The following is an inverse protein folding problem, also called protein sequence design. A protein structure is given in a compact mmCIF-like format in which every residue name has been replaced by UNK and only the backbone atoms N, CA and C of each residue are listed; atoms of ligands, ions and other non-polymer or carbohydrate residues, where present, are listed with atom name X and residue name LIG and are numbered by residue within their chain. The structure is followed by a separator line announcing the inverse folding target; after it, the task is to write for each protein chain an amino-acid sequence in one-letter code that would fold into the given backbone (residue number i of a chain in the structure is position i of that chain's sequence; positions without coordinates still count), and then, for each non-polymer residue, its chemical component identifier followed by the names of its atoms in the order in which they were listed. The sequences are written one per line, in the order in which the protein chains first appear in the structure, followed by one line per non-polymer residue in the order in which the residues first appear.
data_IF_755398319219
#
_entry.id   IF_755398319219
#
_cell.length_a   1.000
_cell.length_b   1.000
_cell.length_c   1.000
_cell.angle_alpha   90.00
_cell.angle_beta   90.00
_cell.angle_gamma   90.00
#
_symmetry.space_group_name_H-M   'P 1'
#
loop_
_entity.id
_entity.type
_entity.pdbx_description
1 polymer ?
#
# COMPACT_ATOMS: atom_id res chain seq x y z
N UNK A 1 -82.11 -6.51 7.99
CA UNK A 1 -80.90 -6.79 8.76
C UNK A 1 -79.81 -6.93 7.82
N UNK A 2 -78.84 -6.04 7.38
CA UNK A 2 -77.97 -5.93 6.45
C UNK A 2 -76.36 -6.34 7.42
N UNK A 3 -75.40 -7.13 7.41
CA UNK A 3 -74.54 -7.00 8.26
C UNK A 3 -73.32 -6.52 7.48
N UNK A 4 -72.50 -5.61 7.93
CA UNK A 4 -71.37 -4.63 7.37
C UNK A 4 -70.32 -5.75 7.49
N UNK A 5 -69.16 -6.15 7.04
CA UNK A 5 -67.96 -7.11 6.94
C UNK A 5 -66.83 -5.55 6.51
N UNK A 6 -66.24 -5.64 7.79
CA UNK A 6 -64.87 -4.56 6.78
C UNK A 6 -63.62 -5.60 7.13
N UNK A 7 -63.20 -5.75 6.12
CA UNK A 7 -61.53 -6.36 5.45
C UNK A 7 -60.82 -5.54 6.15
N UNK A 8 -59.97 -5.57 6.81
CA UNK A 8 -58.32 -5.26 7.02
C UNK A 8 -57.31 -6.07 6.34
N UNK A 9 -57.10 -5.33 5.27
CA UNK A 9 -55.92 -5.49 4.53
C UNK A 9 -54.66 -5.46 5.32
N UNK A 10 -53.62 -5.96 5.56
CA UNK A 10 -52.47 -5.72 6.28
C UNK A 10 -51.39 -5.79 4.94
N UNK A 11 -51.23 -4.82 4.63
CA UNK A 11 -50.31 -3.77 3.52
C UNK A 11 -48.28 -4.61 4.40
N UNK A 12 -48.08 -5.95 4.00
CA UNK A 12 -46.14 -5.96 4.33
C UNK A 12 -45.98 -5.33 3.24
N UNK A 13 -45.13 -4.37 3.72
CA UNK A 13 -43.93 -3.67 3.35
C UNK A 13 -42.66 -4.52 3.06
N UNK A 14 -41.61 -4.77 1.77
CA UNK A 14 -40.90 -5.59 1.38
C UNK A 14 -39.31 -4.63 2.32
N UNK A 15 -38.99 -6.00 3.41
CA UNK A 15 -37.97 -5.54 3.77
C UNK A 15 -37.08 -5.29 3.06
N UNK A 16 -35.65 -3.91 2.29
CA UNK A 16 -35.04 -4.40 1.89
C UNK A 16 -33.95 -4.66 2.81
N UNK A 17 -33.39 -5.63 2.37
CA UNK A 17 -31.72 -6.69 2.29
C UNK A 17 -31.23 -5.86 2.13
N UNK A 18 -30.52 -4.82 2.98
CA UNK A 18 -29.02 -4.52 2.83
C UNK A 18 -28.20 -5.51 2.44
N UNK A 19 -27.99 -5.55 1.60
CA UNK A 19 -26.55 -5.93 0.44
C UNK A 19 -25.52 -6.11 1.64
N UNK A 20 -24.61 -6.18 1.83
CA UNK A 20 -23.14 -6.38 2.42
C UNK A 20 -22.47 -5.50 1.48
N UNK A 21 -21.78 -4.59 2.00
CA UNK A 21 -20.43 -3.89 1.22
C UNK A 21 -19.81 -4.50 0.55
N UNK A 22 -19.75 -4.35 -1.01
CA UNK A 22 -19.03 -5.67 -2.28
C UNK A 22 -17.92 -5.15 -1.37
N UNK A 23 -17.07 -6.26 -0.48
CA UNK A 23 -15.59 -5.67 -0.81
C UNK A 23 -15.12 -5.15 -2.04
N UNK A 24 -14.37 -4.41 -2.08
CA UNK A 24 -13.84 -3.71 -3.58
C UNK A 24 -12.47 -4.91 -3.92
N UNK A 25 -12.41 -5.31 -5.04
CA UNK A 25 -11.52 -5.94 -5.51
C UNK A 25 -9.89 -5.78 -5.28
N UNK A 26 -8.95 -6.11 -4.21
CA UNK A 26 -7.81 -5.67 -3.94
C UNK A 26 -6.61 -4.83 -4.86
N UNK A 27 -6.94 -4.83 -6.18
CA UNK A 27 -6.61 -4.55 -7.02
C UNK A 27 -7.18 -2.65 -7.25
N UNK A 28 -8.58 -2.35 -7.12
CA UNK A 28 -9.11 -1.07 -6.99
C UNK A 28 -8.24 -0.76 -6.07
N UNK A 29 -8.37 -0.78 -4.95
CA UNK A 29 -7.92 -0.40 -3.64
C UNK A 29 -5.81 0.29 -4.35
N UNK A 30 -5.57 -0.56 -4.82
CA UNK A 30 -4.14 -0.42 -4.54
C UNK A 30 -4.06 0.68 -5.90
N UNK A 31 -4.65 0.79 -7.08
CA UNK A 31 -4.67 1.53 -7.93
C UNK A 31 -5.56 2.98 -7.70
N UNK A 32 -6.06 3.56 -6.80
CA UNK A 32 -6.38 4.19 -5.87
C UNK A 32 -5.35 4.87 -5.15
N UNK A 33 -4.33 4.08 -4.02
CA UNK A 33 -3.31 4.41 -3.18
C UNK A 33 -2.30 5.12 -4.45
N UNK A 34 -1.84 4.52 -5.10
CA UNK A 34 -0.87 4.75 -6.43
C UNK A 34 -1.50 6.43 -7.04
N UNK A 35 -2.63 6.86 -7.47
CA UNK A 35 -3.09 8.04 -7.75
C UNK A 35 -2.93 8.84 -6.44
N UNK A 36 -3.26 8.38 -4.91
CA UNK A 36 -3.08 9.45 -4.52
C UNK A 36 -1.64 9.65 -3.56
N UNK A 37 -0.70 8.68 -3.75
CA UNK A 37 0.87 8.53 -3.86
C UNK A 37 1.47 9.77 -5.40
N UNK A 38 0.98 9.84 -6.41
CA UNK A 38 0.91 10.61 -7.54
C UNK A 38 0.89 11.94 -7.03
N UNK A 39 -0.02 12.47 -6.72
CA UNK A 39 -0.48 13.37 -6.53
C UNK A 39 0.11 14.59 -5.11
N UNK A 40 0.24 13.39 -4.25
CA UNK A 40 1.29 13.85 -2.98
C UNK A 40 3.26 14.30 -3.57
N UNK A 41 3.12 13.60 -4.36
CA UNK A 41 4.79 13.78 -4.83
C UNK A 41 4.44 14.67 -5.86
N UNK A 42 3.97 15.14 -6.92
CA UNK A 42 3.46 15.69 -7.87
C UNK A 42 3.97 17.50 -7.09
N UNK A 43 3.02 17.28 -6.18
CA UNK A 43 3.06 18.73 -5.21
C UNK A 43 4.15 18.84 -4.35
N UNK A 44 4.91 17.91 -3.76
CA UNK A 44 5.94 17.90 -3.22
C UNK A 44 7.13 18.38 -4.09
N UNK A 45 6.89 17.42 -5.33
CA UNK A 45 8.09 17.78 -6.11
C UNK A 45 8.20 19.05 -6.86
N UNK A 46 7.15 19.76 -7.08
CA UNK A 46 6.60 20.66 -7.38
C UNK A 46 7.43 21.87 -6.72
N UNK A 47 7.29 21.74 -5.43
CA UNK A 47 8.06 22.45 -4.28
C UNK A 47 9.06 22.63 -4.30
N UNK A 48 9.90 21.59 -3.99
CA UNK A 48 11.43 20.81 -3.90
C UNK A 48 11.87 21.02 -5.79
N UNK A 49 11.87 21.08 -6.07
CA UNK A 49 12.11 21.84 -7.72
C UNK A 49 12.28 23.43 -8.09
N UNK A 50 11.42 24.38 -7.01
CA UNK A 50 11.30 25.69 -7.04
C UNK A 50 10.25 25.61 -8.75
N UNK A 51 9.54 24.91 -9.36
CA UNK A 51 9.06 24.81 -10.57
C UNK A 51 7.46 25.62 -9.94
N UNK A 52 7.81 27.03 -10.72
CA UNK A 52 6.89 28.24 -10.96
C UNK A 52 5.54 27.82 -11.79
N UNK A 53 4.67 28.66 -11.80
CA UNK A 53 3.54 28.46 -12.65
C UNK A 53 3.60 28.47 -14.11
N UNK A 54 4.78 29.21 -14.35
CA UNK A 54 5.06 29.14 -15.83
C UNK A 54 5.57 27.55 -16.27
N UNK A 55 6.29 26.89 -15.39
CA UNK A 55 6.61 26.07 -15.86
C UNK A 55 5.85 24.58 -15.98
N UNK A 56 4.73 24.89 -16.78
CA UNK A 56 3.96 23.76 -16.50
C UNK A 56 3.95 22.86 -17.81
N UNK A 57 4.67 22.58 -18.49
CA UNK A 57 5.20 21.35 -19.64
C UNK A 57 6.34 20.83 -18.96
N UNK A 58 7.09 21.27 -18.15
CA UNK A 58 8.45 20.57 -17.38
C UNK A 58 7.32 20.00 -16.13
N UNK A 59 6.40 20.31 -15.58
CA UNK A 59 5.37 19.72 -14.75
C UNK A 59 4.61 18.04 -15.36
N UNK A 60 3.91 19.09 -16.22
CA UNK A 60 3.40 17.41 -17.19
C UNK A 60 4.57 16.71 -17.77
N UNK A 61 5.31 17.01 -18.16
CA UNK A 61 6.78 16.09 -18.38
C UNK A 61 7.38 14.85 -17.20
N UNK A 62 7.25 15.73 -15.92
CA UNK A 62 7.82 14.99 -14.85
C UNK A 62 7.06 13.82 -14.43
N UNK A 63 5.45 14.21 -14.49
CA UNK A 63 4.48 13.49 -13.66
C UNK A 63 4.19 12.72 -14.70
N UNK A 64 4.26 12.34 -15.85
CA UNK A 64 4.44 11.70 -16.78
C UNK A 64 5.15 10.20 -16.79
N UNK A 65 6.29 10.80 -16.96
CA UNK A 65 7.72 9.75 -16.68
C UNK A 65 7.74 9.47 -15.36
N UNK A 66 7.08 9.97 -13.92
CA UNK A 66 6.85 9.34 -12.66
C UNK A 66 5.97 8.30 -12.46
N UNK A 67 4.69 8.60 -13.35
CA UNK A 67 3.83 7.91 -13.19
C UNK A 67 3.93 6.82 -14.24
N UNK A 68 4.68 6.18 -15.22
CA UNK A 68 4.60 5.47 -15.71
C UNK A 68 5.60 4.23 -14.73
N UNK A 69 7.07 5.27 -13.81
CA UNK A 69 7.74 4.00 -13.29
C UNK A 69 7.10 3.72 -12.15
N UNK A 70 6.27 4.20 -11.47
CA UNK A 70 5.23 4.27 -9.99
C UNK A 70 4.91 2.63 -10.29
N UNK A 71 4.20 2.29 -11.43
CA UNK A 71 3.80 1.15 -11.35
C UNK A 71 4.61 0.14 -11.63
N UNK A 72 5.55 0.32 -12.26
CA UNK A 72 6.93 -0.67 -12.88
C UNK A 72 7.72 -1.06 -11.00
N UNK A 73 7.89 0.37 -10.75
CA UNK A 73 8.80 0.03 -9.27
C UNK A 73 7.81 -0.63 -8.47
N UNK A 74 6.62 -0.38 -8.27
CA UNK A 74 5.41 -0.86 -7.63
C UNK A 74 5.29 -2.46 -7.41
N UNK A 75 5.48 -2.76 -8.52
CA UNK A 75 5.19 -4.43 -8.76
C UNK A 75 6.75 -5.20 -8.77
N UNK A 76 7.68 -4.36 -8.74
CA UNK A 76 8.80 -4.66 -8.66
C UNK A 76 9.53 -5.00 -7.28
N UNK A 77 8.85 -4.05 -6.18
CA UNK A 77 9.45 -3.97 -4.97
C UNK A 77 8.00 -5.14 -4.26
N UNK A 78 7.13 -5.06 -4.93
CA UNK A 78 6.29 -6.15 -4.51
C UNK A 78 6.66 -7.35 -4.35
N UNK A 79 7.58 -7.91 -6.24
CA UNK A 79 7.61 -8.89 -5.72
C UNK A 79 9.28 -9.24 -5.09
N UNK A 80 10.20 -8.44 -4.95
CA UNK A 80 11.25 -8.62 -4.07
C UNK A 80 10.69 -8.64 -2.36
N UNK A 81 9.68 -7.69 -2.31
CA UNK A 81 9.07 -8.10 -0.91
C UNK A 81 8.73 -9.75 -0.74
N UNK A 82 7.99 -10.37 -1.91
CA UNK A 82 7.66 -11.87 -1.57
C UNK A 82 8.63 -13.20 -1.39
N UNK A 83 9.90 -12.35 -2.82
CA UNK A 83 10.97 -13.48 -2.42
C UNK A 83 11.79 -13.21 -0.82
N UNK A 84 11.98 -12.22 -0.58
CA UNK A 84 12.56 -11.94 0.48
C UNK A 84 11.64 -12.48 2.21
N UNK A 85 10.38 -12.45 2.03
CA UNK A 85 9.39 -13.28 2.90
C UNK A 85 9.95 -14.50 2.99
N UNK A 86 9.73 -15.45 1.46
CA UNK A 86 9.98 -16.43 1.06
C UNK A 86 11.24 -17.23 1.47
N UNK A 87 12.32 -16.41 1.57
CA UNK A 87 13.49 -16.82 1.59
C UNK A 87 13.84 -17.03 3.40
N UNK A 88 13.21 -15.91 4.14
CA UNK A 88 13.29 -16.07 5.73
C UNK A 88 12.41 -16.56 6.04
N UNK A 89 11.38 -17.42 5.45
CA UNK A 89 10.45 -18.89 6.05
C UNK A 89 11.36 -20.01 5.27
N UNK A 90 11.88 -19.73 4.80
CA UNK A 90 12.75 -20.97 4.04
C UNK A 90 13.90 -21.37 5.42
N UNK A 91 14.89 -20.24 5.45
CA UNK A 91 15.63 -20.07 6.11
C UNK A 91 15.34 -20.38 8.24
N UNK A 92 14.40 -20.28 8.02
CA UNK A 92 13.68 -20.87 9.49
C UNK A 92 13.06 -22.21 9.65
N UNK A 93 12.88 -22.78 8.26
CA UNK A 93 12.50 -23.77 8.05
C UNK A 93 13.52 -24.68 7.78
N UNK A 94 13.21 -26.09 7.43
CA UNK A 94 14.33 -27.30 6.88
C UNK A 94 14.29 -26.93 5.54
N UNK A 95 14.90 -25.79 4.85
CA UNK A 95 14.76 -26.28 3.40
C UNK A 95 16.12 -27.15 3.00
N UNK A 96 16.51 -27.32 2.05
CA UNK A 96 17.91 -27.62 1.90
C UNK A 96 18.81 -26.70 1.10
N UNK A 97 20.18 -26.54 1.21
CA UNK A 97 20.59 -25.59 0.62
C UNK A 97 20.41 -25.32 -0.87
N UNK A 98 19.87 -26.16 -1.65
CA UNK A 98 19.75 -26.06 -2.97
C UNK A 98 18.27 -25.00 -3.40
N UNK A 99 17.33 -25.44 -2.60
CA UNK A 99 16.06 -24.24 -2.32
C UNK A 99 16.22 -23.02 -1.71
N UNK A 100 17.29 -22.79 -0.81
CA UNK A 100 17.84 -21.63 0.15
C UNK A 100 18.69 -20.67 -1.47
N UNK A 101 19.07 -21.49 -2.23
CA UNK A 101 20.40 -21.09 -3.15
C UNK A 101 19.25 -20.35 -4.33
N UNK A 102 17.96 -21.26 -4.39
CA UNK A 102 17.33 -20.58 -5.55
C UNK A 102 16.56 -19.25 -4.94
N UNK A 103 15.98 -19.23 -4.03
CA UNK A 103 15.18 -17.98 -3.28
C UNK A 103 16.18 -17.17 -3.22
N UNK A 104 17.56 -17.44 -3.04
CA UNK A 104 18.30 -16.12 -2.83
C UNK A 104 18.65 -15.87 -4.12
N UNK A 105 19.00 -16.47 -5.09
CA UNK A 105 19.12 -15.70 -6.35
C UNK A 105 17.77 -14.99 -7.12
N UNK A 106 16.80 -15.11 -6.69
CA UNK A 106 15.45 -15.03 -6.66
C UNK A 106 15.57 -13.52 -6.09
N UNK A 107 15.89 -13.09 -4.93
CA UNK A 107 15.92 -12.10 -4.49
C UNK A 107 17.01 -11.23 -4.66
N UNK A 108 18.26 -11.87 -5.28
CA UNK A 108 19.30 -11.17 -6.19
C UNK A 108 18.66 -10.21 -7.04
N UNK A 109 17.99 -11.24 -8.22
CA UNK A 109 17.67 -10.54 -9.79
C UNK A 109 16.43 -9.48 -9.16
N UNK A 110 15.28 -9.61 -8.35
CA UNK A 110 14.00 -8.57 -7.92
C UNK A 110 15.05 -7.25 -7.91
N UNK A 111 16.32 -7.65 -6.80
CA UNK A 111 16.82 -6.38 -6.44
C UNK A 111 17.52 -5.79 -7.57
N UNK A 112 18.05 -6.02 -8.26
CA UNK A 112 18.95 -5.93 -9.42
C UNK A 112 17.65 -5.24 -10.23
N UNK A 113 16.45 -6.27 -10.62
CA UNK A 113 15.08 -5.53 -11.33
C UNK A 113 14.70 -4.11 -10.65
N UNK A 114 14.50 -3.56 -9.39
CA UNK A 114 14.39 -2.48 -8.57
C UNK A 114 15.34 -1.39 -9.09
N UNK A 115 16.73 -1.91 -9.10
CA UNK A 115 17.76 -0.65 -9.00
C UNK A 115 18.27 -0.88 -10.64
N UNK A 116 17.79 -1.20 -10.93
CA UNK A 116 17.63 -0.80 -12.43
C UNK A 116 16.52 0.11 -13.17
N UNK A 117 15.42 -0.03 -12.96
CA UNK A 117 13.99 0.61 -12.76
C UNK A 117 14.20 1.94 -12.10
N UNK A 118 15.04 2.15 -10.93
CA UNK A 118 15.32 3.75 -10.41
C UNK A 118 16.16 3.97 -11.02
N UNK A 119 17.41 3.72 -11.99
CA UNK A 119 18.61 4.27 -12.62
C UNK A 119 17.64 4.74 -13.97
N UNK A 120 16.75 3.79 -14.14
CA UNK A 120 16.13 4.01 -15.75
C UNK A 120 15.20 5.25 -15.45
N UNK A 121 14.51 5.03 -14.32
CA UNK A 121 13.68 6.62 -14.40
C UNK A 121 14.86 7.98 -14.29
N UNK A 122 15.92 7.68 -13.24
CA UNK A 122 16.70 9.05 -13.40
C UNK A 122 17.32 9.01 -14.49
N UNK A 123 17.59 8.69 -15.48
CA UNK A 123 18.24 8.87 -16.83
C UNK A 123 16.94 9.91 -17.58
N UNK A 124 15.61 8.93 -17.78
CA UNK A 124 13.96 10.08 -17.73
C UNK A 124 14.00 11.13 -17.33
N UNK A 125 14.97 11.50 -16.14
CA UNK A 125 14.42 12.58 -15.64
C UNK A 125 15.64 13.88 -16.04
N UNK A 126 16.45 12.96 -16.56
CA UNK A 126 17.98 13.52 -16.79
C UNK A 126 17.81 14.69 -18.21
N UNK A 127 16.84 14.06 -19.09
CA UNK A 127 16.30 14.62 -20.18
C UNK A 127 15.53 15.95 -20.09
N UNK A 128 14.68 16.03 -18.99
CA UNK A 128 13.63 16.63 -18.64
C UNK A 128 14.00 17.91 -17.68
N UNK A 129 14.83 17.56 -16.66
CA UNK A 129 15.72 18.42 -15.21
C UNK A 129 17.17 19.03 -15.49
N UNK A 130 16.99 20.46 -15.00
CA UNK A 130 18.65 20.77 -14.79
C UNK A 130 19.61 20.38 -13.72
N UNK A 131 20.66 20.32 -13.59
CA UNK A 131 21.59 19.79 -13.03
C UNK A 131 21.31 19.88 -11.70
N UNK A 132 20.64 21.24 -11.24
CA UNK A 132 20.41 21.40 -9.73
C UNK A 132 18.99 20.53 -9.25
N UNK A 133 17.88 20.76 -10.46
CA UNK A 133 17.05 19.88 -10.31
C UNK A 133 16.90 18.78 -9.73
N UNK A 134 17.75 17.81 -10.84
CA UNK A 134 18.35 16.20 -11.09
C UNK A 134 18.62 16.13 -9.51
N UNK A 135 20.03 16.76 -8.97
CA UNK A 135 20.21 16.77 -7.60
C UNK A 135 19.15 16.36 -6.54
N UNK A 136 18.04 17.76 -6.65
CA UNK A 136 17.55 17.55 -5.58
C UNK A 136 16.33 16.57 -5.58
N UNK A 137 15.76 16.16 -6.88
CA UNK A 137 15.13 14.82 -7.08
C UNK A 137 16.06 13.39 -6.87
N UNK A 138 17.49 13.51 -6.84
CA UNK A 138 18.01 12.26 -5.94
C UNK A 138 17.98 12.53 -4.52
N UNK A 139 18.10 13.42 -3.58
CA UNK A 139 18.08 13.35 -2.66
C UNK A 139 16.64 13.31 -2.41
N UNK A 140 15.17 14.03 -2.24
CA UNK A 140 14.20 13.83 -2.23
C UNK A 140 12.97 12.53 -2.46
N UNK A 141 13.52 11.57 -3.80
CA UNK A 141 12.57 10.65 -3.62
C UNK A 141 13.07 9.33 -2.99
N UNK A 142 14.43 9.08 -2.91
CA UNK A 142 14.34 8.12 -1.49
C UNK A 142 14.02 8.55 -0.33
N UNK A 143 13.67 9.47 -0.02
CA UNK A 143 12.78 9.56 1.56
C UNK A 143 11.72 10.18 1.30
N UNK A 144 11.07 10.29 0.06
CA UNK A 144 9.82 9.98 0.16
C UNK A 144 9.00 8.19 -0.19
N UNK A 145 9.81 8.05 -0.85
CA UNK A 145 9.60 6.19 -1.13
C UNK A 145 9.58 5.91 0.15
N UNK A 146 10.34 6.39 0.87
CA UNK A 146 10.20 5.51 2.58
C UNK A 146 9.61 5.63 3.28
N UNK A 147 9.02 6.81 3.25
CA UNK A 147 8.02 7.52 3.97
C UNK A 147 6.17 7.08 3.47
N UNK A 148 6.71 7.34 2.23
CA UNK A 148 4.95 6.20 1.52
C UNK A 148 5.04 4.75 2.07
N UNK A 149 6.06 4.14 2.11
CA UNK A 149 6.66 2.68 2.17
C UNK A 149 5.67 2.69 3.71
N UNK A 150 6.51 3.51 4.54
CA UNK A 150 5.91 3.02 6.16
C UNK A 150 4.42 3.30 6.47
N UNK A 151 4.17 4.21 5.49
CA UNK A 151 2.05 4.57 5.98
C UNK A 151 1.66 3.61 5.04
N UNK A 152 1.74 3.29 4.33
CA UNK A 152 1.16 1.75 3.55
C UNK A 152 1.51 0.64 4.10
N UNK A 153 2.18 0.69 4.98
CA UNK A 153 2.83 -0.50 5.80
C UNK A 153 1.95 -0.21 7.15
N UNK A 154 1.77 1.04 7.75
CA UNK A 154 0.74 1.42 8.86
C UNK A 154 -0.83 1.41 8.74
N UNK A 155 -1.17 1.94 7.50
CA UNK A 155 -2.48 1.48 6.83
C UNK A 155 -3.41 0.10 7.46
N UNK A 156 -1.75 -0.91 6.58
CA UNK A 156 -2.56 -2.41 6.47
C UNK A 156 -2.09 -2.91 7.49
N UNK A 157 -1.38 -2.55 8.68
CA UNK A 157 -1.38 -2.75 10.12
C UNK A 157 -2.76 -2.55 10.67
N UNK A 158 -3.45 -1.52 10.60
CA UNK A 158 -4.47 -0.77 11.37
C UNK A 158 -5.31 -1.92 10.96
N UNK A 159 -5.96 -1.89 9.75
CA UNK A 159 -6.98 -2.40 9.07
C UNK A 159 -6.95 -4.00 9.38
N UNK A 160 -5.66 -4.94 10.03
CA UNK A 160 -5.47 -6.11 10.96
C UNK A 160 -6.21 -6.08 12.36
N UNK A 161 -5.67 -4.99 12.55
CA UNK A 161 -6.41 -4.71 14.23
C UNK A 161 -7.68 -4.33 14.37
N UNK A 162 -8.59 -3.56 14.03
CA UNK A 162 -9.90 -3.43 14.20
C UNK A 162 -11.14 -5.01 14.13
N UNK A 163 -10.66 -6.08 13.74
CA UNK A 163 -11.35 -7.06 13.96
C UNK A 163 -10.90 -7.75 15.20
N UNK A 164 -10.19 -7.38 16.14
CA UNK A 164 -10.18 -8.14 17.58
C UNK A 164 -10.91 -7.73 19.03
N UNK A 165 -11.40 -6.75 18.85
CA UNK A 165 -12.24 -6.67 20.26
C UNK A 165 -13.57 -5.48 19.53
N UNK A 166 -14.45 -6.28 19.89
CA UNK A 166 -16.11 -6.81 20.08
C UNK A 166 -16.97 -7.33 20.23
N UNK A 167 -16.47 -8.38 20.43
CA UNK A 167 -17.31 -9.43 21.06
C UNK A 167 -16.73 -10.84 22.01
N UNK A 168 -15.54 -10.10 22.65
CA UNK A 168 -15.21 -11.07 24.24
C UNK A 168 -15.59 -10.62 25.69
N UNK A 169 -16.32 -11.27 26.04
CA UNK A 169 -16.66 -10.97 27.82
C UNK A 169 -15.06 -10.60 28.07
N UNK A 170 -15.78 -9.75 29.34
CA UNK A 170 -13.84 -9.19 29.66
C UNK A 170 -13.38 -10.44 30.39
N UNK A 171 -12.52 -10.98 29.90
CA UNK A 171 -11.53 -12.09 30.64
C UNK A 171 -10.58 -11.51 31.58
N UNK A 172 -11.55 -11.75 32.83
CA UNK A 172 -10.88 -11.85 34.04
C UNK A 172 -9.25 -11.95 33.94
N UNK A 173 -8.06 -10.41 34.09
CA UNK A 173 -7.03 -11.03 34.55
C UNK A 173 -6.64 -11.33 35.70
N UNK A 174 -6.84 -12.85 36.17
CA UNK A 174 -6.35 -13.56 36.75
C UNK A 174 -4.55 -13.80 37.43
N UNK A 175 -4.86 -12.33 38.97
CA UNK A 175 -3.85 -12.24 39.56
C UNK A 175 -2.48 -13.28 38.91
N UNK A 176 -1.65 -12.97 38.93
CA UNK A 176 -0.29 -13.20 39.01
C UNK A 176 0.30 -13.16 40.06
N UNK A 177 0.37 -14.28 40.71
CA UNK A 177 0.51 -14.14 42.25
C UNK A 177 1.92 -13.80 42.63
N UNK A 178 2.02 -12.57 43.39
CA UNK A 178 3.56 -12.32 43.90
C UNK A 178 4.29 -13.44 44.70
N UNK A 179 5.53 -14.14 43.78
CA UNK A 179 6.55 -14.76 44.60
C UNK A 179 7.44 -14.16 45.96
N UNK A 180 6.58 -14.37 47.08
CA UNK A 180 7.37 -13.95 47.97
C UNK A 180 8.98 -14.75 48.34
N UNK A 181 9.74 -14.39 48.00
CA UNK A 181 11.35 -15.00 48.41
C UNK A 181 11.40 -15.59 49.90
N UNK A 182 11.65 -16.43 50.47
CA UNK A 182 12.64 -17.24 51.35
C UNK A 182 13.46 -16.14 51.95
#
# INVERSE_FOLDING_TARGET
MLGVFIALGVTQAPTARAEPPTRSAPEADEAEALKKIAVVRSMKLAEVLELGDDDQETRRKLDQVLSEYDLKLFKAEGALRRSVKRLRRGVRGELDDKELDRLSDEVIANRERVDKLRLERMKALDAILTGSQRARVMLFLPSFERKVRRAVGKARRGRRGAGRDLNGPPGRRKGRPRRSKP
#
